data_IF_309861734225
#
_entry.id   IF_309861734225
#
_cell.length_a   1.000
_cell.length_b   1.000
_cell.length_c   1.000
_cell.angle_alpha   90.00
_cell.angle_beta   90.00
_cell.angle_gamma   90.00
#
_symmetry.space_group_name_H-M   'P 1'
#
loop_
_entity.id
_entity.type
_entity.pdbx_description
1 polymer ?
#
# COMPACT_ATOMS: atom_id res chain seq x y z
N UNK A 1 2.83 10.73 -5.31
CA UNK A 1 3.57 10.48 -3.74
C UNK A 1 2.71 10.24 -2.98
N UNK A 2 1.71 11.90 -2.45
CA UNK A 2 1.09 11.65 -1.66
C UNK A 2 0.32 10.46 -1.00
N UNK A 3 -0.58 9.95 -2.47
CA UNK A 3 -2.13 8.68 -1.99
C UNK A 3 -0.86 7.65 -1.58
N UNK A 4 -0.04 7.67 -2.19
CA UNK A 4 0.84 6.39 -2.03
C UNK A 4 0.96 6.38 -0.18
N UNK A 5 1.87 7.02 -0.19
CA UNK A 5 1.97 7.93 1.24
C UNK A 5 1.00 7.57 2.22
N UNK A 6 -0.56 8.36 2.00
CA UNK A 6 -1.49 8.00 2.85
C UNK A 6 -1.87 6.78 2.74
N UNK A 7 -1.96 6.01 1.78
CA UNK A 7 -2.25 4.64 2.45
C UNK A 7 -1.17 3.43 3.20
N UNK A 8 -0.48 4.01 3.10
CA UNK A 8 0.76 3.22 4.04
C UNK A 8 0.59 3.47 5.41
N UNK A 9 0.39 5.08 5.63
CA UNK A 9 0.36 6.07 6.82
C UNK A 9 -1.13 5.12 7.55
N UNK A 10 -1.95 5.44 6.86
CA UNK A 10 -3.35 4.79 7.18
C UNK A 10 -3.62 3.87 7.97
N UNK A 11 -2.92 2.32 7.29
CA UNK A 11 -3.18 1.34 7.59
C UNK A 11 -1.77 1.02 8.54
N UNK A 12 -0.66 1.75 8.43
CA UNK A 12 0.26 1.49 9.27
C UNK A 12 -0.13 2.05 10.97
N UNK A 13 -0.44 3.13 10.54
CA UNK A 13 -1.22 3.73 12.42
C UNK A 13 -1.99 3.22 12.86
N UNK A 14 -2.92 2.03 12.51
CA UNK A 14 -3.41 1.34 13.51
C UNK A 14 -3.13 0.22 14.21
N UNK A 15 -1.86 -0.35 13.71
CA UNK A 15 -1.15 -0.92 14.00
C UNK A 15 0.17 -0.55 15.17
N UNK A 16 0.19 0.78 14.81
CA UNK A 16 2.31 1.38 15.78
C UNK A 16 1.34 2.28 16.24
N UNK A 17 0.10 2.79 16.29
CA UNK A 17 -0.27 3.90 17.56
C UNK A 17 -1.80 3.19 18.11
N UNK A 18 -1.66 3.72 19.83
CA UNK A 18 -2.81 2.83 20.73
C UNK A 18 -3.88 4.09 20.20
N UNK A 19 -4.91 3.37 19.39
CA UNK A 19 -5.93 3.74 19.31
C UNK A 19 -6.81 3.31 20.29
N UNK A 20 -8.54 3.84 20.41
CA UNK A 20 -9.88 3.55 21.16
C UNK A 20 -9.92 1.96 20.31
N UNK A 21 -9.52 1.85 19.57
CA UNK A 21 -10.19 0.23 18.71
C UNK A 21 -8.76 -0.03 17.68
N UNK A 22 -7.93 -1.07 18.48
CA UNK A 22 -6.60 -1.32 17.81
C UNK A 22 -7.22 -2.54 17.17
N UNK A 23 -5.76 -2.79 16.04
CA UNK A 23 -5.78 -3.76 14.85
C UNK A 23 -4.48 -4.55 15.53
N UNK A 24 -4.56 -6.01 15.40
CA UNK A 24 -3.05 -6.47 15.38
C UNK A 24 -2.76 -6.74 13.92
N UNK A 25 -1.62 -7.44 13.54
CA UNK A 25 -0.94 -7.55 12.74
C UNK A 25 -1.53 -8.62 11.65
N UNK A 26 -1.78 -9.94 12.39
CA UNK A 26 -2.24 -10.86 11.65
C UNK A 26 -3.36 -10.97 11.10
N UNK A 27 -4.30 -9.68 11.87
CA UNK A 27 -5.84 -9.84 11.21
C UNK A 27 -5.24 -8.66 9.82
N UNK A 28 -4.43 -7.67 10.01
CA UNK A 28 -4.46 -6.88 8.69
C UNK A 28 -3.65 -8.08 7.57
N UNK A 29 -2.72 -8.97 8.10
CA UNK A 29 -1.91 -9.32 7.04
C UNK A 29 -3.24 -10.77 6.42
N UNK A 30 -4.38 -11.23 6.82
CA UNK A 30 -5.08 -12.14 6.83
C UNK A 30 -6.14 -11.52 5.41
N UNK A 31 -6.17 -10.56 5.51
CA UNK A 31 -7.37 -9.17 4.31
C UNK A 31 -5.87 -8.95 3.21
N UNK A 32 -4.74 -8.54 3.75
CA UNK A 32 -3.91 -7.94 2.34
C UNK A 32 -3.40 -8.73 1.86
N UNK A 33 -3.07 -10.28 2.43
CA UNK A 33 -2.32 -11.14 2.10
C UNK A 33 -2.83 -11.75 0.86
N UNK A 34 -2.34 -12.22 -0.48
CA UNK A 34 -2.92 -12.61 -1.98
C UNK A 34 -3.64 -12.05 -2.22
N UNK A 35 -4.38 -11.09 -1.63
CA UNK A 35 -5.92 -10.20 -2.49
C UNK A 35 -5.60 -9.55 -3.38
N UNK A 36 -4.50 -10.13 -3.99
CA UNK A 36 -4.65 -9.21 -5.26
C UNK A 36 -4.20 -7.49 -5.57
N UNK A 37 -5.23 -6.66 -6.31
CA UNK A 37 -4.97 -5.46 -6.50
C UNK A 37 -5.97 -4.52 -5.25
N UNK A 38 -5.03 -3.77 -4.73
CA UNK A 38 -5.74 -3.16 -3.83
C UNK A 38 -5.89 -1.41 -4.27
N UNK A 39 -7.22 -0.82 -3.54
CA UNK A 39 -7.73 0.28 -3.71
C UNK A 39 -7.57 0.96 -2.53
N UNK A 40 -7.97 2.52 -2.90
CA UNK A 40 -7.66 3.36 -1.46
C UNK A 40 -8.62 4.43 -1.58
N UNK A 41 -9.58 4.31 -0.53
CA UNK A 41 -10.84 5.03 -0.41
C UNK A 41 -10.15 6.28 0.97
N UNK A 42 -10.20 7.74 0.39
CA UNK A 42 -9.62 8.76 1.83
C UNK A 42 -10.88 9.55 1.92
N UNK A 43 -11.76 10.08 3.09
CA UNK A 43 -12.70 10.82 3.29
C UNK A 43 -12.39 12.21 4.55
N UNK A 44 -12.87 12.97 4.48
CA UNK A 44 -12.39 13.56 5.37
C UNK A 44 -13.67 14.71 5.68
N UNK A 45 -13.79 14.90 6.83
CA UNK A 45 -14.94 15.25 7.41
C UNK A 45 -15.11 16.48 8.71
N UNK A 46 -15.94 17.62 8.44
CA UNK A 46 -16.00 18.52 10.13
C UNK A 46 -17.59 18.74 10.68
N UNK A 47 -17.55 19.28 11.45
CA UNK A 47 -19.02 19.61 12.45
C UNK A 47 -19.59 18.56 12.50
N UNK A 48 -20.97 18.89 13.35
CA UNK A 48 -22.03 17.73 13.73
C UNK A 48 -21.83 16.53 12.90
N UNK A 49 -21.89 16.60 11.57
CA UNK A 49 -22.39 15.22 10.65
C UNK A 49 -20.89 14.37 10.46
N UNK A 50 -19.81 15.13 10.44
CA UNK A 50 -18.55 14.42 10.66
C UNK A 50 -18.11 12.79 10.22
N UNK A 51 -18.28 12.07 10.79
CA UNK A 51 -18.87 10.56 10.79
C UNK A 51 -19.31 10.14 9.82
N UNK A 52 -20.55 11.27 9.38
CA UNK A 52 -21.47 10.08 7.94
C UNK A 52 -20.83 10.41 6.74
N UNK A 53 -20.33 12.21 7.08
CA UNK A 53 -19.72 12.85 6.03
C UNK A 53 -18.36 12.33 5.44
N UNK A 54 -17.62 12.38 6.30
CA UNK A 54 -16.37 11.46 6.18
C UNK A 54 -16.46 9.80 5.79
N UNK A 55 -17.63 9.06 5.88
CA UNK A 55 -17.90 8.10 5.69
C UNK A 55 -17.84 7.47 4.17
N UNK A 56 -18.84 8.73 4.03
CA UNK A 56 -19.50 9.08 2.29
C UNK A 56 -18.42 9.57 1.48
N UNK A 57 -17.58 10.30 2.01
CA UNK A 57 -16.40 10.63 0.85
C UNK A 57 -15.18 9.60 0.90
N UNK A 58 -15.41 9.12 1.80
CA UNK A 58 -14.29 7.65 1.56
C UNK A 58 -14.55 6.66 0.62
N UNK A 59 -15.95 6.07 1.00
CA UNK A 59 -16.32 5.04 -0.43
C UNK A 59 -16.80 5.87 -1.45
N UNK A 60 -17.22 7.03 -1.50
CA UNK A 60 -17.25 7.58 -2.98
C UNK A 60 -15.87 8.27 -3.84
N UNK A 61 -15.17 8.01 -2.64
CA UNK A 61 -13.28 8.81 -3.24
C UNK A 61 -13.26 7.91 -4.68
N UNK A 62 -12.76 9.46 -5.65
CA UNK A 62 -12.28 8.44 -6.92
C UNK A 62 -10.78 8.10 -6.66
N UNK A 63 -9.98 7.76 -5.84
CA UNK A 63 -9.37 7.00 -5.74
C UNK A 63 -9.52 5.17 -5.80
N UNK A 64 -10.91 5.23 -5.56
CA UNK A 64 -11.39 3.46 -5.89
C UNK A 64 -12.03 3.74 -7.20
N UNK A 65 -11.46 2.93 -7.90
CA UNK A 65 -11.70 2.88 -9.31
C UNK A 65 -12.72 1.73 -9.36
N UNK A 66 -13.21 1.23 -8.75
CA UNK A 66 -14.33 0.19 -8.53
C UNK A 66 -15.08 0.45 -7.29
N UNK A 67 -16.22 0.04 -7.12
CA UNK A 67 -17.33 0.68 -5.99
C UNK A 67 -16.57 -0.92 -4.84
N UNK A 68 -16.64 0.21 -3.50
CA UNK A 68 -16.25 -0.90 -2.90
C UNK A 68 -17.17 -1.93 -2.10
N UNK A 69 -18.20 -2.05 -2.91
CA UNK A 69 -19.03 -3.57 -2.94
C UNK A 69 -18.45 -4.75 -3.71
N UNK A 70 -17.38 -4.34 -4.46
CA UNK A 70 -17.14 -5.85 -5.45
C UNK A 70 -15.57 -5.96 -3.99
N UNK A 71 -15.54 -5.74 -2.98
CA UNK A 71 -14.13 -5.94 -2.32
C UNK A 71 -14.60 -6.97 -1.16
N UNK A 72 -13.56 -8.26 -1.65
CA UNK A 72 -14.14 -9.71 -0.68
C UNK A 72 -13.12 -8.97 0.70
N UNK A 73 -12.24 -7.82 0.57
CA UNK A 73 -11.45 -7.29 1.88
C UNK A 73 -11.32 -6.11 1.67
N UNK A 74 -11.65 -5.44 3.19
CA UNK A 74 -11.98 -3.99 3.74
C UNK A 74 -11.17 -4.03 5.19
N UNK A 75 -10.24 -3.16 4.86
CA UNK A 75 -9.34 -2.16 6.44
C UNK A 75 -9.59 -1.13 5.79
N UNK A 76 -10.18 -0.57 7.21
CA UNK A 76 -10.44 1.10 7.13
C UNK A 76 -9.79 1.65 8.68
N UNK A 77 -9.65 2.72 8.56
CA UNK A 77 -8.74 3.42 9.86
C UNK A 77 -9.72 4.93 9.99
N UNK A 78 -10.27 5.23 11.17
CA UNK A 78 -11.36 6.53 11.86
C UNK A 78 -10.52 6.89 12.67
N UNK A 79 -9.81 7.94 11.93
CA UNK A 79 -8.69 9.16 13.05
C UNK A 79 -9.72 10.53 13.27
N UNK A 80 -9.67 11.03 14.46
CA UNK A 80 -9.99 12.06 14.53
C UNK A 80 -9.21 12.88 15.92
N UNK A 81 -9.87 13.91 15.93
CA UNK A 81 -9.41 14.97 17.29
C UNK A 81 -9.97 14.08 18.72
N UNK A 82 -9.30 14.74 19.99
CA UNK A 82 -10.09 13.70 21.23
C UNK A 82 -11.03 14.40 21.13
N UNK A 83 -11.81 14.67 20.62
CA UNK A 83 -13.24 15.40 20.70
C UNK A 83 -14.81 14.06 19.94
N UNK A 84 -13.92 13.15 19.14
CA UNK A 84 -14.20 12.15 18.99
C UNK A 84 -14.63 11.21 19.80
N UNK A 85 -15.88 10.72 19.20
CA UNK A 85 -17.01 9.75 20.48
C UNK A 85 -17.10 8.40 19.92
N UNK A 86 -17.66 7.51 20.69
CA UNK A 86 -17.86 6.13 20.65
C UNK A 86 -19.17 6.23 19.50
N UNK A 87 -19.97 7.63 19.66
CA UNK A 87 -21.13 7.15 18.63
C UNK A 87 -20.75 7.59 17.63
N UNK A 88 -19.73 8.69 17.14
CA UNK A 88 -19.53 8.88 16.03
C UNK A 88 -18.75 7.80 15.52
N UNK A 89 -17.79 7.00 15.88
CA UNK A 89 -17.15 6.12 15.32
C UNK A 89 -17.93 4.73 14.84
N UNK A 90 -18.91 4.09 15.84
CA UNK A 90 -19.95 3.52 15.61
C UNK A 90 -20.90 3.95 14.55
N UNK A 91 -21.92 5.51 14.24
CA UNK A 91 -22.27 6.02 13.11
C UNK A 91 -21.18 5.64 11.59
N UNK A 92 -19.74 6.07 11.53
CA UNK A 92 -19.36 5.80 10.60
C UNK A 92 -18.60 4.42 10.01
N UNK A 93 -18.86 3.45 10.80
CA UNK A 93 -18.67 2.18 10.78
C UNK A 93 -20.09 1.65 10.13
N UNK A 94 -20.97 1.98 10.63
CA UNK A 94 -22.74 1.60 10.18
C UNK A 94 -22.86 2.04 8.65
N UNK A 95 -22.07 3.53 8.45
CA UNK A 95 -22.31 3.75 6.89
C UNK A 95 -21.61 2.54 6.29
N UNK A 96 -19.90 2.35 6.86
CA UNK A 96 -19.46 1.90 5.14
C UNK A 96 -19.72 -0.11 5.66
N UNK A 97 -19.82 -0.46 6.95
CA UNK A 97 -20.68 -1.95 6.55
C UNK A 97 -22.32 -1.82 5.85
N UNK A 98 -22.59 -0.61 5.58
CA UNK A 98 -24.33 -1.09 4.83
C UNK A 98 -23.60 -1.02 3.32
N UNK A 99 -22.55 -0.74 3.23
CA UNK A 99 -21.81 -0.28 1.37
C UNK A 99 -20.92 -1.22 1.04
N UNK A 100 -20.72 -2.27 1.71
CA UNK A 100 -19.83 -2.94 1.25
C UNK A 100 -20.37 -4.63 0.88
N UNK A 101 -19.92 -5.53 0.68
CA UNK A 101 -20.75 -6.61 0.70
C UNK A 101 -20.55 -7.61 1.70
N UNK A 102 -21.93 -8.25 2.22
CA UNK A 102 -22.14 -9.12 3.44
C UNK A 102 -21.41 -10.21 3.64
N UNK A 103 -20.69 -10.62 2.87
CA UNK A 103 -19.67 -11.45 2.42
C UNK A 103 -18.37 -10.90 2.82
N UNK A 104 -17.97 -9.85 2.74
CA UNK A 104 -16.78 -8.82 2.72
C UNK A 104 -16.28 -9.26 4.17
N UNK A 105 -14.48 -9.80 4.13
CA UNK A 105 -13.65 -9.85 5.66
C UNK A 105 -13.76 -8.23 5.58
N UNK A 106 -13.74 -8.04 7.29
CA UNK A 106 -13.91 -6.04 7.54
C UNK A 106 -13.15 -6.08 8.58
N UNK A 107 -11.87 -5.40 8.53
CA UNK A 107 -10.76 -4.74 9.84
C UNK A 107 -11.21 -3.37 9.85
N UNK A 108 -11.40 -3.12 11.10
CA UNK A 108 -11.52 -1.72 11.21
C UNK A 108 -10.86 -1.10 12.56
N UNK A 109 -10.48 -0.09 13.07
CA UNK A 109 -9.67 0.50 14.09
C UNK A 109 -9.88 2.19 13.70
N UNK A 110 -9.88 2.70 14.91
CA UNK A 110 -9.90 3.71 15.43
C UNK A 110 -8.98 4.57 16.27
N UNK A 111 -8.93 5.70 15.80
CA UNK A 111 -7.38 6.78 16.59
C UNK A 111 -7.34 8.02 17.07
N UNK A 112 -6.96 8.10 17.70
CA UNK A 112 -7.22 10.03 18.40
C UNK A 112 -6.09 10.65 18.19
N UNK A 113 -5.70 11.68 17.32
CA UNK A 113 -4.89 12.47 16.92
C UNK A 113 -5.19 14.11 17.55
N UNK A 114 -4.73 14.32 18.32
CA UNK A 114 -4.50 15.73 19.12
C UNK A 114 -4.66 16.86 18.25
N UNK A 115 -3.45 16.58 16.98
CA UNK A 115 -3.52 17.70 16.34
C UNK A 115 -4.52 17.74 15.30
N UNK A 116 -5.37 16.79 14.86
CA UNK A 116 -6.73 17.74 14.55
C UNK A 116 -7.74 17.84 14.76
N UNK A 117 -8.09 18.54 15.92
CA UNK A 117 -8.71 19.53 16.53
C UNK A 117 -10.38 19.10 16.79
N UNK A 118 -11.05 19.52 15.24
CA UNK A 118 -12.74 19.06 15.34
C UNK A 118 -12.81 18.22 13.91
N UNK A 119 -11.71 17.56 13.18
CA UNK A 119 -11.56 17.17 12.22
C UNK A 119 -12.14 15.63 12.50
N UNK A 120 -12.01 14.98 11.65
CA UNK A 120 -12.32 13.62 11.00
C UNK A 120 -12.10 12.91 10.20
N UNK A 121 -11.18 12.27 9.66
CA UNK A 121 -10.56 11.40 8.40
C UNK A 121 -10.94 10.01 8.51
N UNK A 122 -10.89 9.17 7.49
CA UNK A 122 -11.10 7.79 7.27
C UNK A 122 -10.47 7.45 5.65
N UNK A 123 -9.68 6.10 6.03
CA UNK A 123 -9.08 5.92 4.97
C UNK A 123 -9.45 4.20 5.33
N UNK A 124 -9.88 3.84 3.93
CA UNK A 124 -10.10 2.88 3.53
C UNK A 124 -9.40 2.13 2.43
N UNK A 125 -9.11 0.47 2.72
CA UNK A 125 -8.01 0.00 1.75
C UNK A 125 -9.26 -0.94 1.03
N UNK A 126 -9.03 -1.26 -0.16
CA UNK A 126 -10.26 -2.48 -0.50
C UNK A 126 -9.25 -3.37 -1.22
N UNK A 127 -9.66 -4.48 -0.90
CA UNK A 127 -8.67 -5.45 -1.80
C UNK A 127 -9.57 -6.94 -2.41
N UNK A 128 -8.77 -7.59 -3.08
CA UNK A 128 -10.04 -8.77 -3.51
C UNK A 128 -10.86 -8.41 -4.25
N UNK A 129 -10.81 -7.84 -5.35
CA UNK A 129 -11.60 -7.14 -6.54
C UNK A 129 -12.26 -8.36 -7.76
N UNK A 130 -12.86 -8.77 -7.79
CA UNK A 130 -13.01 -9.68 -9.00
C UNK A 130 -12.64 -9.59 -10.06
N UNK A 131 -11.82 -9.84 -10.56
CA UNK A 131 -10.87 -10.11 -11.81
C UNK A 131 -9.72 -9.15 -12.10
N UNK A 132 -9.06 -8.99 -11.00
CA UNK A 132 -7.74 -8.22 -10.55
C UNK A 132 -6.70 -9.37 -11.55
N UNK A 133 -6.59 -10.69 -11.02
CA UNK A 133 -6.20 -11.66 -11.40
C UNK A 133 -5.41 -11.40 -12.66
N UNK A 134 -6.21 -11.37 -13.37
CA UNK A 134 -5.77 -11.71 -14.66
C UNK A 134 -4.79 -10.31 -15.67
N UNK A 135 -4.17 -9.45 -15.27
CA UNK A 135 -3.32 -8.35 -15.44
C UNK A 135 -1.96 -8.35 -14.89
N UNK A 136 -1.47 -9.23 -13.92
CA UNK A 136 -0.10 -9.42 -13.47
C UNK A 136 0.70 -10.29 -14.16
N UNK A 137 0.10 -11.51 -15.07
CA UNK A 137 0.23 -12.68 -15.63
C UNK A 137 0.83 -12.32 -17.19
N UNK A 138 0.59 -11.20 -18.01
CA UNK A 138 0.09 -10.69 -19.31
C UNK A 138 1.42 -9.80 -19.43
N UNK A 139 1.62 -9.48 -18.99
CA UNK A 139 3.15 -8.32 -19.46
C UNK A 139 4.39 -9.35 -19.61
N UNK A 140 4.67 -10.86 -19.51
CA UNK A 140 5.83 -11.70 -19.86
C UNK A 140 5.80 -12.55 -21.11
N UNK A 141 5.24 -11.75 -22.59
CA UNK A 141 5.52 -12.32 -23.34
C UNK A 141 6.48 -11.48 -24.26
N UNK A 142 7.61 -11.36 -23.61
CA UNK A 142 8.93 -10.69 -24.22
C UNK A 142 9.17 -11.52 -25.56
N UNK A 143 8.54 -11.33 -26.78
CA UNK A 143 8.92 -12.25 -28.59
C UNK A 143 10.14 -12.62 -27.91
N UNK A 144 10.22 -14.04 -28.64
CA UNK A 144 10.87 -15.36 -29.42
C UNK A 144 11.90 -14.51 -29.68
N UNK A 145 13.59 -13.95 -29.26
CA UNK A 145 14.54 -14.09 -30.03
C UNK A 145 15.26 -15.20 -29.93
N UNK A 146 15.84 -15.73 -31.16
CA UNK A 146 16.64 -17.34 -30.97
C UNK A 146 18.14 -16.89 -30.43
N UNK A 147 18.59 -17.77 -29.50
CA UNK A 147 19.86 -17.78 -28.89
C UNK A 147 20.69 -17.32 -30.11
N UNK A 148 21.20 -16.18 -30.22
CA UNK A 148 22.81 -16.33 -31.19
C UNK A 148 23.73 -16.02 -30.38
N UNK A 149 24.54 -17.33 -30.73
CA UNK A 149 25.43 -17.79 -30.48
C UNK A 149 27.06 -17.03 -30.40
N UNK A 150 27.20 -16.52 -29.38
CA UNK A 150 28.06 -15.01 -28.92
C UNK A 150 29.55 -15.99 -29.46
N UNK A 151 30.09 -15.63 -30.62
CA UNK A 151 31.62 -15.80 -30.67
C UNK A 151 32.46 -15.02 -29.95
N UNK A 152 33.44 -15.47 -29.46
CA UNK A 152 34.69 -14.82 -28.33
C UNK A 152 35.02 -13.85 -29.60
N UNK A 153 35.43 -12.31 -29.25
CA UNK A 153 36.06 -11.71 -30.42
C UNK A 153 37.60 -11.90 -29.58
N UNK A 154 38.17 -12.97 -30.56
CA UNK A 154 39.93 -12.56 -29.82
C UNK A 154 40.29 -10.94 -30.58
N UNK A 155 40.81 -10.34 -29.78
CA UNK A 155 41.79 -9.46 -30.26
C UNK A 155 43.17 -10.08 -30.97
N UNK A 156 43.44 -9.98 -32.22
CA UNK A 156 44.51 -9.72 -33.13
C UNK A 156 46.09 -8.99 -32.24
N UNK A 157 46.86 -9.90 -32.15
CA UNK A 157 48.52 -9.57 -31.48
C UNK A 157 49.10 -9.15 -32.62
N UNK A 158 49.50 -7.63 -31.90
CA UNK A 158 51.07 -7.36 -32.90
C UNK A 158 51.79 -7.19 -32.23
N UNK A 159 52.92 -7.51 -32.49
CA UNK A 159 54.21 -8.03 -31.53
C UNK A 159 55.30 -6.93 -31.99
N UNK A 160 55.49 -6.37 -31.02
CA UNK A 160 56.85 -6.31 -30.55
C UNK A 160 56.97 -5.22 -28.97
N UNK A 161 58.09 -5.91 -28.20
CA UNK A 161 59.12 -4.86 -27.34
C UNK A 161 58.34 -4.54 -26.01
N UNK A 162 58.64 -5.06 -24.59
CA UNK A 162 60.01 -5.04 -24.47
C UNK A 162 59.85 -5.81 -22.58
N UNK A 163 61.13 -6.38 -22.22
CA UNK A 163 60.92 -7.04 -20.95
C UNK A 163 61.29 -6.33 -19.88
N UNK A 164 60.29 -6.50 -19.08
CA UNK A 164 60.50 -5.95 -17.65
C UNK A 164 60.55 -5.33 -16.86
N UNK A 165 59.36 -4.67 -16.37
CA UNK A 165 59.81 -4.31 -14.78
C UNK A 165 58.16 -4.24 -14.25
N UNK A 166 58.21 -4.88 -13.02
CA UNK A 166 56.56 -4.53 -12.16
C UNK A 166 57.03 -3.25 -11.38
N UNK A 167 55.62 -3.03 -11.70
CA UNK A 167 55.30 -1.48 -11.42
C UNK A 167 55.42 -1.74 -9.88
N UNK A 168 56.08 -0.24 -8.84
CA UNK A 168 56.33 -0.26 -7.26
C UNK A 168 55.32 -0.47 -6.55
N UNK A 169 54.08 -0.13 -7.07
CA UNK A 169 53.32 0.16 -5.82
C UNK A 169 52.66 -1.61 -5.21
N UNK A 170 52.58 -2.54 -6.07
CA UNK A 170 52.60 -4.13 -5.86
C UNK A 170 53.18 -4.53 -4.45
N UNK A 171 54.07 -3.55 -4.16
CA UNK A 171 54.93 -3.97 -2.98
C UNK A 171 54.66 -3.98 -1.63
N UNK A 172 53.55 -2.80 -1.16
CA UNK A 172 53.04 -2.33 0.08
C UNK A 172 52.31 -2.44 0.70
N UNK A 173 51.62 -3.42 0.33
CA UNK A 173 50.39 -3.48 1.70
C UNK A 173 50.00 -4.95 1.85
N UNK A 174 50.96 -5.78 2.24
CA UNK A 174 50.97 -7.07 3.35
C UNK A 174 52.16 -6.87 3.92
N UNK A 175 51.44 -5.81 5.08
CA UNK A 175 51.47 -6.01 6.27
C UNK A 175 51.28 -4.43 7.25
#
# INVERSE_FOLDING_TARGET
DEILRQGVVGISEIILKPGLVNVDFADIRSIMKDSGSALLGIGTGNGKRRAEDCSTAAISSPLLDFPVEGASGIVFNITGGPSMTLHEINSAAEVIYNSVDPDANIIFGALVDETMGEEMSITIVATGFPGSESQAASQSSVAKSQPAKIQPVVPESDSAANKSSLPEFLLRHKK
#
